data_IF_762044556412
#
_entry.id   IF_762044556412
#
_cell.length_a   1.000
_cell.length_b   1.000
_cell.length_c   1.000
_cell.angle_alpha   90.00
_cell.angle_beta   90.00
_cell.angle_gamma   90.00
#
_symmetry.space_group_name_H-M   'P 1'
#
loop_
_entity.id
_entity.type
_entity.pdbx_description
1 polymer ?
#
# COMPACT_ATOMS: atom_id res chain seq x y z
N UNK A 1 -10.70 48.06 -46.52
CA UNK A 1 -12.07 49.12 -46.07
C UNK A 1 -12.83 47.85 -45.98
N UNK A 2 -13.58 47.58 -44.87
CA UNK A 2 -14.53 48.15 -43.95
C UNK A 2 -15.71 47.45 -44.99
N UNK A 3 -17.17 47.08 -44.44
CA UNK A 3 -17.83 47.44 -43.19
C UNK A 3 -17.94 46.94 -42.27
N UNK A 4 -17.70 46.50 -40.90
CA UNK A 4 -18.87 46.30 -39.83
C UNK A 4 -20.09 47.12 -40.09
N UNK A 5 -21.18 46.56 -40.14
CA UNK A 5 -22.34 46.80 -39.68
C UNK A 5 -23.55 45.82 -39.86
N UNK A 6 -24.18 45.28 -39.09
CA UNK A 6 -25.59 44.64 -39.43
C UNK A 6 -25.88 43.58 -37.76
N UNK A 7 -25.80 44.36 -36.82
CA UNK A 7 -25.83 43.98 -35.13
C UNK A 7 -27.60 44.53 -35.31
N UNK A 8 -28.12 43.43 -33.90
CA UNK A 8 -29.32 43.95 -33.69
C UNK A 8 -30.37 43.75 -34.38
N UNK A 9 -31.12 42.79 -34.29
CA UNK A 9 -33.05 42.56 -33.99
C UNK A 9 -33.22 40.98 -33.79
N UNK A 10 -32.50 40.63 -32.78
CA UNK A 10 -32.87 39.03 -32.12
C UNK A 10 -32.44 38.88 -30.78
N UNK A 11 -32.54 40.43 -29.74
CA UNK A 11 -32.09 40.45 -28.43
C UNK A 11 -33.07 41.05 -28.38
N UNK A 12 -34.60 40.34 -27.90
CA UNK A 12 -35.91 41.20 -27.17
C UNK A 12 -36.98 40.22 -26.90
N UNK A 13 -36.74 39.06 -26.42
CA UNK A 13 -38.34 37.87 -26.34
C UNK A 13 -37.19 36.71 -24.94
N UNK A 14 -36.75 37.40 -23.78
CA UNK A 14 -36.47 36.72 -22.91
C UNK A 14 -36.49 36.88 -20.92
N UNK A 15 -37.44 37.95 -21.28
CA UNK A 15 -38.02 38.32 -20.46
C UNK A 15 -39.28 38.67 -19.94
N UNK A 16 -40.04 37.49 -19.46
CA UNK A 16 -41.28 37.09 -18.74
C UNK A 16 -41.77 35.75 -19.35
N UNK A 17 -40.99 34.91 -18.18
CA UNK A 17 -41.87 33.39 -17.31
C UNK A 17 -41.51 33.97 -15.78
N UNK A 18 -42.49 34.20 -14.73
CA UNK A 18 -42.75 34.15 -14.16
C UNK A 18 -42.23 32.57 -13.39
N UNK A 19 -41.91 32.34 -12.17
CA UNK A 19 -42.03 31.19 -12.07
C UNK A 19 -43.37 30.73 -11.27
N UNK A 20 -44.13 29.66 -11.68
CA UNK A 20 -45.34 29.13 -11.02
C UNK A 20 -45.36 29.00 -9.75
N UNK A 21 -45.09 29.37 -9.08
CA UNK A 21 -45.56 28.82 -7.20
C UNK A 21 -46.43 27.71 -6.96
N UNK A 22 -46.14 26.29 -7.23
CA UNK A 22 -47.69 25.25 -7.18
C UNK A 22 -47.32 25.49 -5.37
N UNK A 23 -48.61 25.96 -4.75
CA UNK A 23 -49.19 26.06 -3.34
C UNK A 23 -48.93 24.48 -2.99
N UNK A 24 -48.10 24.24 -1.71
CA UNK A 24 -48.24 23.15 -0.81
C UNK A 24 -49.32 22.40 0.15
N UNK A 25 -50.20 21.62 0.29
CA UNK A 25 -51.49 21.71 1.30
C UNK A 25 -50.23 21.79 2.57
N UNK A 26 -50.54 22.91 4.00
CA UNK A 26 -50.03 22.54 4.93
C UNK A 26 -50.81 21.62 5.68
N UNK A 27 -49.58 20.49 6.68
CA UNK A 27 -49.98 19.44 7.17
C UNK A 27 -48.72 19.82 8.18
N UNK A 28 -49.61 19.74 9.85
CA UNK A 28 -49.11 20.07 10.75
C UNK A 28 -47.62 19.99 11.08
N UNK A 29 -46.96 20.56 11.63
CA UNK A 29 -45.26 20.71 12.31
C UNK A 29 -45.33 19.40 13.45
N UNK A 30 -44.26 18.77 12.62
CA UNK A 30 -43.11 17.85 14.20
C UNK A 30 -41.81 17.83 13.65
N UNK A 31 -41.44 19.11 14.29
CA UNK A 31 -40.08 19.34 14.16
C UNK A 31 -39.49 18.24 14.94
N UNK A 32 -38.84 17.95 13.48
CA UNK A 32 -37.30 16.99 14.20
C UNK A 32 -36.16 17.62 12.93
N UNK A 33 -35.73 18.13 13.50
CA UNK A 33 -34.69 18.69 12.55
C UNK A 33 -33.38 17.36 12.47
N UNK A 34 -33.88 16.96 10.83
CA UNK A 34 -32.77 16.03 9.88
C UNK A 34 -32.20 17.01 9.56
N UNK A 35 -30.94 17.34 9.47
CA UNK A 35 -29.48 18.06 8.99
C UNK A 35 -29.71 17.41 7.81
N UNK A 36 -29.70 17.93 6.72
CA UNK A 36 -28.69 17.76 4.84
C UNK A 36 -27.55 17.53 4.69
N UNK A 37 -26.87 16.64 6.02
CA UNK A 37 -25.75 16.20 6.37
C UNK A 37 -24.96 14.88 6.01
N UNK A 38 -25.52 13.89 5.61
CA UNK A 38 -25.56 12.58 5.32
C UNK A 38 -25.27 11.72 4.36
N UNK A 39 -24.34 12.56 2.97
CA UNK A 39 -24.12 11.94 1.83
C UNK A 39 -22.51 12.50 1.71
N UNK A 40 -21.68 13.31 2.57
CA UNK A 40 -20.05 13.36 2.44
C UNK A 40 -19.28 11.96 3.14
N UNK A 41 -19.63 10.84 2.67
CA UNK A 41 -18.84 9.94 3.76
C UNK A 41 -16.91 10.43 3.11
N UNK A 42 -16.53 11.00 4.29
CA UNK A 42 -15.21 11.46 4.46
C UNK A 42 -14.21 10.86 3.54
N UNK A 43 -13.64 10.96 2.56
CA UNK A 43 -12.94 10.72 1.86
C UNK A 43 -11.81 10.56 2.23
N UNK A 44 -10.98 10.86 3.54
CA UNK A 44 -10.20 10.20 4.47
C UNK A 44 -10.62 8.97 4.94
N UNK A 45 -12.09 9.03 5.76
CA UNK A 45 -12.52 7.48 6.52
C UNK A 45 -12.69 6.55 4.95
N UNK A 46 -13.12 7.01 3.85
CA UNK A 46 -12.89 5.74 3.36
C UNK A 46 -11.78 5.45 2.40
N UNK A 47 -10.72 6.13 2.51
CA UNK A 47 -9.67 5.84 2.61
C UNK A 47 -8.60 4.79 3.35
N UNK A 48 -8.98 5.02 4.47
CA UNK A 48 -8.59 4.14 5.99
C UNK A 48 -9.05 3.26 6.13
N UNK A 49 -10.14 2.73 5.45
CA UNK A 49 -11.33 1.69 5.25
C UNK A 49 -10.28 0.56 4.96
N UNK A 50 -11.14 -0.68 5.18
CA UNK A 50 -11.09 -1.98 4.63
C UNK A 50 -10.88 -1.98 2.86
N UNK A 51 -12.06 -1.32 2.31
CA UNK A 51 -12.18 -0.85 0.92
C UNK A 51 -11.17 -0.11 0.69
N UNK A 52 -10.59 0.69 1.45
CA UNK A 52 -9.28 1.19 0.63
C UNK A 52 -8.44 0.32 0.43
N UNK A 53 -7.94 -0.36 1.88
CA UNK A 53 -7.00 -1.23 2.10
C UNK A 53 -6.66 -2.30 0.01
N UNK A 54 -8.13 -2.37 0.23
CA UNK A 54 -8.23 -3.34 -1.13
C UNK A 54 -8.25 -2.26 -2.11
N UNK A 55 -7.98 -1.01 -1.90
CA UNK A 55 -7.90 -0.43 -3.40
C UNK A 55 -6.71 -0.15 -3.40
N UNK A 56 -5.91 -0.16 -2.52
CA UNK A 56 -4.07 -0.06 -3.14
C UNK A 56 -3.94 -1.33 -4.08
N UNK A 57 -3.96 -0.61 -5.40
CA UNK A 57 -3.49 -1.95 -6.04
C UNK A 57 -1.76 -2.31 -6.35
N UNK A 58 -1.90 -4.00 -6.75
CA UNK A 58 -0.60 -4.00 -6.51
C UNK A 58 -0.03 -3.92 -7.61
N UNK A 59 1.32 -3.66 -7.80
CA UNK A 59 2.35 -3.72 -8.87
C UNK A 59 2.88 -4.37 -8.75
N UNK A 60 2.77 -5.42 -10.22
CA UNK A 60 4.00 -6.42 -10.74
C UNK A 60 4.81 -5.58 -11.47
N UNK A 61 5.70 -5.09 -10.49
CA UNK A 61 7.31 -4.94 -11.76
C UNK A 61 8.43 -6.33 -10.82
N UNK A 62 9.04 -6.14 -11.39
CA UNK A 62 10.29 -6.48 -11.33
C UNK A 62 11.82 -5.65 -11.36
N UNK A 63 11.83 -5.29 -10.40
CA UNK A 63 12.51 -4.38 -9.90
C UNK A 63 13.81 -4.81 -9.74
N UNK A 64 14.98 -4.24 -10.44
CA UNK A 64 16.57 -4.93 -9.96
C UNK A 64 17.18 -4.14 -9.07
N UNK A 65 18.28 -4.30 -8.46
CA UNK A 65 19.30 -3.77 -7.65
C UNK A 65 20.06 -2.66 -8.31
N UNK A 66 20.58 -2.04 -7.64
CA UNK A 66 21.90 -0.61 -8.82
C UNK A 66 23.06 -1.88 -9.08
N UNK A 67 23.46 -2.74 -8.49
CA UNK A 67 24.64 -3.51 -8.70
C UNK A 67 24.47 -5.02 -8.81
N UNK A 68 24.66 -5.69 -9.51
CA UNK A 68 24.87 -6.68 -10.07
C UNK A 68 26.22 -7.70 -9.55
N UNK A 69 27.41 -7.48 -8.69
CA UNK A 69 28.14 -7.72 -8.31
C UNK A 69 27.72 -8.13 -6.90
N UNK A 70 27.84 -9.10 -6.37
CA UNK A 70 27.10 -9.55 -5.06
C UNK A 70 28.21 -9.27 -3.78
N UNK A 71 29.35 -8.79 -4.03
CA UNK A 71 29.83 -8.08 -2.45
C UNK A 71 29.81 -7.09 -2.64
N UNK A 72 30.14 -6.09 -3.85
CA UNK A 72 29.55 -4.78 -3.38
C UNK A 72 28.24 -4.45 -3.20
N UNK A 73 27.23 -5.51 -3.49
CA UNK A 73 25.76 -5.36 -2.95
C UNK A 73 25.54 -5.30 -1.71
N UNK A 74 26.45 -7.09 -0.87
CA UNK A 74 26.48 -7.08 0.46
C UNK A 74 26.84 -6.34 1.45
N UNK A 75 28.42 -5.88 0.78
CA UNK A 75 29.13 -4.42 1.47
C UNK A 75 27.87 -3.41 2.22
N UNK A 76 27.17 -2.63 1.16
CA UNK A 76 25.92 -1.93 1.26
C UNK A 76 24.75 -2.16 1.95
N UNK A 77 24.23 -3.56 2.44
CA UNK A 77 23.36 -3.64 2.53
C UNK A 77 23.13 -3.46 4.39
N UNK A 78 24.42 -3.17 5.37
CA UNK A 78 23.95 -2.42 6.76
C UNK A 78 23.11 -0.89 6.64
N UNK A 79 23.95 -0.22 5.59
CA UNK A 79 23.97 0.97 5.35
C UNK A 79 22.06 1.20 4.89
N UNK A 80 21.91 0.22 3.71
CA UNK A 80 20.25 0.11 3.75
C UNK A 80 19.72 -0.39 4.73
N UNK A 81 20.05 -1.22 5.38
CA UNK A 81 19.23 -1.61 6.64
C UNK A 81 18.86 -0.61 7.83
N UNK A 82 20.28 0.28 7.85
CA UNK A 82 20.12 1.29 8.63
C UNK A 82 19.14 2.27 8.10
N UNK A 83 19.49 2.65 7.15
CA UNK A 83 18.41 3.33 6.37
C UNK A 83 16.87 3.32 6.43
N UNK A 84 16.96 1.62 6.01
CA UNK A 84 14.87 1.05 6.56
C UNK A 84 14.47 1.40 7.79
N UNK A 85 15.33 1.01 8.47
CA UNK A 85 15.02 1.27 9.94
C UNK A 85 14.66 2.28 10.27
N UNK A 86 15.31 3.78 10.35
CA UNK A 86 14.76 4.78 10.89
C UNK A 86 13.49 5.47 9.76
N UNK A 87 13.55 4.97 8.96
CA UNK A 87 12.38 5.13 7.63
C UNK A 87 11.21 4.30 8.66
N UNK A 88 10.77 3.44 8.73
CA UNK A 88 10.34 2.27 9.33
C UNK A 88 9.95 2.81 10.90
N UNK A 89 10.90 2.86 11.71
CA UNK A 89 10.78 3.41 13.02
C UNK A 89 9.73 4.99 12.88
N UNK A 90 10.36 5.64 12.62
CA UNK A 90 9.63 6.65 12.45
C UNK A 90 8.19 6.96 11.87
N UNK A 91 7.81 5.85 10.89
CA UNK A 91 7.05 5.43 10.08
C UNK A 91 6.22 5.02 11.11
N UNK A 92 6.57 3.67 11.79
CA UNK A 92 5.37 3.36 13.41
C UNK A 92 5.32 4.02 13.89
N UNK A 93 6.14 5.30 14.00
CA UNK A 93 5.76 5.90 15.55
C UNK A 93 4.67 7.00 15.25
N UNK A 94 4.83 7.54 14.12
CA UNK A 94 3.55 8.13 13.54
C UNK A 94 2.09 7.39 13.38
N UNK A 95 1.87 6.17 13.62
CA UNK A 95 0.89 5.40 13.79
C UNK A 95 0.68 4.28 14.65
N UNK A 96 0.77 4.68 15.64
CA UNK A 96 1.09 3.63 16.62
C UNK A 96 1.19 2.12 16.01
N UNK A 97 2.12 1.92 16.03
CA UNK A 97 2.43 0.35 14.91
C UNK A 97 3.78 -0.05 15.50
N UNK A 98 4.10 -1.14 15.49
CA UNK A 98 4.83 -1.86 15.65
C UNK A 98 6.34 -2.50 15.23
N UNK A 99 7.38 -1.67 14.60
CA UNK A 99 8.40 -2.29 14.19
C UNK A 99 9.35 -3.20 14.13
N UNK A 100 9.91 -4.34 13.59
CA UNK A 100 10.11 -5.38 14.21
C UNK A 100 11.48 -5.81 12.63
N UNK A 101 12.68 -5.61 13.24
CA UNK A 101 13.85 -5.88 12.65
C UNK A 101 14.55 -7.10 12.77
N UNK A 102 15.09 -7.97 11.47
CA UNK A 102 16.17 -9.28 12.01
C UNK A 102 16.98 -8.80 11.63
N UNK A 103 17.75 -7.27 10.88
CA UNK A 103 19.16 -6.84 10.78
C UNK A 103 19.12 -7.85 8.90
N UNK A 104 20.27 -7.29 8.47
CA UNK A 104 20.87 -7.81 7.11
C UNK A 104 20.71 -9.31 6.96
N UNK A 105 19.90 -9.64 6.09
CA UNK A 105 19.91 -11.10 5.49
C UNK A 105 21.49 -11.78 5.91
N UNK A 106 21.98 -13.09 6.03
CA UNK A 106 22.92 -13.44 6.56
C UNK A 106 24.04 -13.66 4.74
N UNK A 107 24.78 -13.59 4.39
CA UNK A 107 25.35 -13.82 3.45
C UNK A 107 25.44 -15.16 2.74
N UNK A 108 24.80 -16.22 3.43
CA UNK A 108 25.08 -17.89 3.46
C UNK A 108 23.60 -17.78 2.38
N UNK A 109 22.16 -17.31 3.51
CA UNK A 109 21.13 -17.62 2.42
C UNK A 109 20.48 -16.10 1.98
N UNK A 110 21.53 -15.41 1.19
CA UNK A 110 21.19 -14.35 0.28
C UNK A 110 21.80 -14.98 -0.99
N UNK A 111 23.34 -15.35 -0.66
CA UNK A 111 23.76 -16.63 -1.70
C UNK A 111 22.96 -17.73 -2.29
N UNK A 112 22.31 -18.87 -1.25
CA UNK A 112 21.54 -19.24 -1.16
C UNK A 112 20.40 -19.10 -2.13
N UNK A 113 19.77 -18.11 -1.68
CA UNK A 113 18.37 -17.53 -2.57
C UNK A 113 18.69 -17.22 -3.71
N UNK A 114 19.92 -16.53 -3.82
CA UNK A 114 20.27 -16.22 -5.32
C UNK A 114 20.47 -17.39 -6.16
N UNK A 115 21.28 -18.20 -5.58
CA UNK A 115 21.52 -19.92 -6.68
C UNK A 115 20.00 -20.22 -6.96
N UNK A 116 19.12 -20.53 -5.50
CA UNK A 116 17.86 -21.49 -5.88
C UNK A 116 16.29 -20.45 -6.33
N UNK A 117 16.46 -19.40 -5.82
CA UNK A 117 14.94 -18.62 -6.16
C UNK A 117 15.29 -17.31 -7.31
N UNK A 118 16.43 -17.33 -7.71
CA UNK A 118 16.56 -15.91 -8.34
C UNK A 118 17.70 -16.38 -9.88
N UNK A 119 17.56 -17.70 -10.00
CA UNK A 119 18.44 -17.97 -11.32
C UNK A 119 19.94 -17.45 -11.60
N UNK A 120 20.67 -17.29 -10.28
CA UNK A 120 21.54 -17.19 -10.22
C UNK A 120 21.65 -15.19 -10.50
N UNK A 121 20.55 -14.39 -10.82
CA UNK A 121 20.62 -13.24 -10.99
C UNK A 121 20.64 -12.41 -9.73
N UNK A 122 21.92 -11.71 -9.59
CA UNK A 122 22.54 -11.60 -8.07
C UNK A 122 21.26 -9.97 -7.78
N UNK A 123 21.43 -9.46 -8.62
CA UNK A 123 20.39 -7.95 -8.69
C UNK A 123 19.16 -7.92 -8.71
N UNK A 124 18.70 -9.53 -8.48
CA UNK A 124 17.12 -9.94 -8.43
C UNK A 124 16.68 -9.56 -6.80
N UNK A 125 17.63 -9.73 -6.12
CA UNK A 125 17.71 -9.71 -4.61
C UNK A 125 17.40 -8.49 -4.15
N UNK A 126 16.42 -9.03 -3.21
CA UNK A 126 15.44 -7.40 -2.28
C UNK A 126 15.37 -7.17 -1.33
N UNK A 127 15.09 -8.26 -0.36
CA UNK A 127 15.33 -8.43 0.91
C UNK A 127 16.80 -8.98 1.82
N UNK A 128 17.82 -8.53 0.98
CA UNK A 128 19.07 -8.03 1.90
C UNK A 128 18.64 -6.76 3.17
N UNK A 129 18.09 -5.97 2.63
CA UNK A 129 17.47 -5.37 3.97
C UNK A 129 16.06 -5.27 3.97
N UNK A 130 15.53 -5.38 5.20
CA UNK A 130 14.04 -5.46 5.36
C UNK A 130 14.02 -4.99 6.99
N UNK A 131 12.46 -5.01 6.82
CA UNK A 131 11.05 -4.64 7.86
C UNK A 131 10.08 -4.87 7.88
N UNK A 132 9.45 -5.36 9.02
CA UNK A 132 8.23 -5.77 9.23
C UNK A 132 7.65 -4.93 10.51
N UNK A 133 6.31 -3.92 9.57
CA UNK A 133 5.53 -3.15 10.72
C UNK A 133 4.68 -3.73 10.94
N UNK A 134 4.01 -4.09 12.26
CA UNK A 134 2.79 -4.37 12.90
C UNK A 134 1.35 -3.50 13.37
N UNK A 135 0.94 -2.96 12.82
CA UNK A 135 -0.13 -2.34 13.09
C UNK A 135 -1.64 -2.73 13.92
N UNK A 136 -2.00 -2.03 14.81
CA UNK A 136 -2.89 -2.61 15.70
C UNK A 136 -4.28 -2.56 14.32
N UNK A 137 -4.61 -1.85 13.73
CA UNK A 137 -5.51 -1.88 13.03
C UNK A 137 -5.56 -1.50 11.44
N UNK A 138 -6.84 -1.84 10.72
CA UNK A 138 -6.50 -1.29 8.99
C UNK A 138 -6.61 0.37 8.52
N UNK A 139 -7.00 1.27 9.45
CA UNK A 139 -6.45 2.86 9.32
C UNK A 139 -5.23 2.68 10.05
N UNK A 140 -4.53 2.51 10.49
CA UNK A 140 -2.84 2.38 10.62
C UNK A 140 -2.14 1.99 9.99
N UNK A 141 -2.73 0.67 9.11
CA UNK A 141 -1.74 -0.22 7.96
C UNK A 141 -1.81 0.83 6.89
N UNK A 142 -3.08 1.44 6.03
CA UNK A 142 -3.36 2.06 5.59
C UNK A 142 -2.44 3.27 5.38
N UNK A 143 -2.65 3.79 6.48
CA UNK A 143 -1.61 5.27 6.71
C UNK A 143 0.18 5.17 6.81
N UNK A 144 0.30 3.88 7.20
CA UNK A 144 1.54 3.50 7.48
C UNK A 144 2.08 3.49 5.78
N UNK A 145 1.34 2.53 5.10
CA UNK A 145 1.60 2.27 2.99
C UNK A 145 1.66 3.92 2.78
N UNK A 146 0.95 4.62 3.22
CA UNK A 146 0.69 6.61 2.83
C UNK A 146 2.04 6.96 3.05
N UNK A 147 2.28 7.05 4.43
CA UNK A 147 3.72 7.48 5.04
C UNK A 147 4.85 6.66 4.05
N UNK A 148 4.99 5.18 3.81
CA UNK A 148 6.32 4.85 3.25
C UNK A 148 6.39 5.27 1.62
N UNK A 149 4.87 5.01 1.32
CA UNK A 149 4.99 5.85 -0.49
C UNK A 149 5.44 7.29 -0.32
N UNK A 150 5.11 8.05 0.56
CA UNK A 150 5.84 10.01 0.66
C UNK A 150 7.38 9.81 1.06
N UNK A 151 7.64 9.11 2.00
CA UNK A 151 9.58 8.52 2.47
C UNK A 151 10.44 8.08 1.53
N UNK A 152 9.56 6.93 0.49
CA UNK A 152 10.52 6.33 -0.60
C UNK A 152 9.49 6.17 -1.75
N UNK A 153 10.33 5.04 -2.78
CA UNK A 153 9.67 4.86 -4.02
C UNK A 153 9.06 3.60 -3.96
N UNK A 154 8.15 3.36 -3.99
CA UNK A 154 7.33 2.21 -4.07
C UNK A 154 7.69 1.25 -5.17
N UNK A 155 8.68 0.26 -5.79
CA UNK A 155 8.73 -0.10 -6.59
C UNK A 155 7.62 -1.62 -7.36
N UNK A 156 7.67 -1.99 -6.15
CA UNK A 156 6.36 -3.58 -6.24
C UNK A 156 5.41 -3.53 -4.72
N UNK A 157 4.11 -3.86 -4.96
CA UNK A 157 2.99 -4.30 -4.02
C UNK A 157 2.77 -5.24 -4.75
N UNK A 158 2.65 -6.49 -3.05
CA UNK A 158 2.18 -7.16 -3.32
C UNK A 158 0.70 -7.28 -2.35
N UNK A 159 -0.73 -7.40 -2.82
CA UNK A 159 -1.70 -6.81 -1.70
C UNK A 159 -2.09 -7.93 -1.83
N UNK A 160 -1.81 -9.12 -0.53
CA UNK A 160 -2.76 -10.06 -0.19
C UNK A 160 -3.96 -10.07 0.18
N UNK A 161 -4.38 -8.52 1.08
CA UNK A 161 -5.60 -8.60 1.55
C UNK A 161 -6.33 -9.04 0.26
N UNK A 162 -6.04 -8.53 -0.60
CA UNK A 162 -7.27 -8.50 -2.11
C UNK A 162 -7.03 -9.42 -2.78
N UNK A 163 -5.87 -9.95 -2.69
CA UNK A 163 -5.76 -11.69 -3.45
C UNK A 163 -4.79 -12.21 -2.55
N UNK A 164 -5.23 -12.72 -1.54
CA UNK A 164 -5.05 -13.63 -0.67
C UNK A 164 -3.74 -14.63 -1.17
N UNK A 165 -2.80 -15.75 -0.89
CA UNK A 165 -2.01 -16.34 -0.83
C UNK A 165 -2.56 -17.52 -1.54
N UNK A 166 -2.38 -19.17 -1.63
CA UNK A 166 -3.22 -20.14 -1.51
C UNK A 166 -3.44 -21.02 0.28
N UNK A 167 -2.39 -20.73 0.80
CA UNK A 167 -2.61 -20.67 2.52
C UNK A 167 -3.92 -19.43 2.65
N UNK A 168 -4.21 -18.90 2.15
CA UNK A 168 -4.94 -17.74 2.55
C UNK A 168 -4.50 -16.66 3.71
N UNK A 169 -3.72 -16.66 3.62
CA UNK A 169 -2.79 -15.59 4.63
C UNK A 169 -2.51 -14.36 3.55
N UNK A 170 -2.97 -13.20 4.46
CA UNK A 170 -3.31 -11.69 4.19
C UNK A 170 -2.19 -10.66 4.73
N UNK A 171 -1.43 -10.30 3.81
CA UNK A 171 -0.28 -9.22 4.26
C UNK A 171 -0.34 -7.98 3.40
N UNK A 172 0.54 -6.85 3.36
CA UNK A 172 0.39 -5.95 1.98
C UNK A 172 2.78 -6.19 2.16
N UNK A 173 2.74 -6.95 1.40
CA UNK A 173 4.19 -6.74 0.96
C UNK A 173 4.92 -5.53 -0.13
N UNK A 174 5.74 -5.12 0.16
CA UNK A 174 6.25 -3.80 -0.52
C UNK A 174 7.84 -4.21 -0.75
N UNK A 175 8.46 -3.58 -1.86
CA UNK A 175 9.65 -3.42 -2.33
C UNK A 175 9.73 -1.89 -2.42
N UNK A 176 10.41 -1.47 -1.59
CA UNK A 176 10.86 0.02 -1.27
C UNK A 176 12.28 0.18 -2.16
N UNK A 177 12.61 1.29 -3.21
CA UNK A 177 13.70 2.10 -3.32
C UNK A 177 14.18 3.01 -2.78
N UNK A 178 15.18 2.75 -1.59
CA UNK A 178 15.25 3.54 -0.49
C UNK A 178 16.41 4.61 -1.13
N UNK A 179 15.71 6.23 -0.63
CA UNK A 179 16.33 7.18 -0.97
C UNK A 179 18.02 7.82 -1.24
N UNK A 180 18.51 7.35 -0.11
CA UNK A 180 19.65 7.98 0.52
C UNK A 180 20.82 6.68 -0.59
N UNK A 181 20.59 5.05 -0.22
CA UNK A 181 21.45 4.01 -0.24
C UNK A 181 21.38 3.50 -1.74
N UNK A 182 19.64 3.85 -2.49
CA UNK A 182 19.16 3.48 -3.79
C UNK A 182 19.34 1.92 -3.80
N UNK A 183 19.27 0.81 -2.92
CA UNK A 183 19.13 -0.19 -2.73
C UNK A 183 17.24 -0.59 -2.21
N UNK A 184 17.19 -1.53 -2.90
CA UNK A 184 15.77 -1.80 -3.23
C UNK A 184 16.12 -2.95 -1.58
N UNK A 185 14.76 -2.55 -1.02
CA UNK A 185 14.54 -3.55 0.38
C UNK A 185 12.95 -3.74 0.46
N UNK A 186 12.69 -4.75 1.17
CA UNK A 186 11.45 -5.29 1.40
C UNK A 186 10.76 -4.88 2.66
N UNK A 187 9.76 -4.40 2.56
CA UNK A 187 8.88 -4.47 3.94
C UNK A 187 7.48 -5.00 3.86
N UNK A 188 7.49 -5.16 4.88
CA UNK A 188 6.38 -6.07 5.39
C UNK A 188 4.83 -5.66 6.36
N UNK A 189 4.00 -5.59 6.11
CA UNK A 189 2.93 -5.11 6.51
C UNK A 189 1.85 -5.75 7.42
N UNK A 190 1.49 -6.43 8.37
CA UNK A 190 0.91 -6.88 8.86
C UNK A 190 -0.26 -6.26 10.03
N UNK A 191 -1.45 -6.89 9.87
CA UNK A 191 -2.47 -6.47 10.98
C UNK A 191 -2.18 -7.54 12.51
N UNK A 192 -1.88 -6.79 13.76
CA UNK A 192 -1.65 -7.54 14.87
C UNK A 192 -2.39 -8.88 14.86
N UNK A 193 -4.05 -8.52 14.60
CA UNK A 193 -4.71 -9.59 14.96
C UNK A 193 -4.51 -10.79 13.87
N UNK A 194 -3.87 -10.49 12.51
CA UNK A 194 -3.73 -11.58 12.10
C UNK A 194 -1.95 -12.43 12.27
N UNK A 195 -1.29 -11.53 12.93
CA UNK A 195 -0.26 -11.89 13.26
C UNK A 195 0.36 -12.34 14.51
N UNK A 196 -0.80 -12.27 15.36
CA UNK A 196 -1.39 -12.82 16.76
C UNK A 196 -1.46 -14.52 16.46
N UNK A 197 -2.52 -14.89 15.34
CA UNK A 197 -2.98 -16.01 14.68
C UNK A 197 -1.18 -16.86 14.22
N UNK A 198 -0.60 -16.14 13.51
CA UNK A 198 0.64 -16.46 13.33
C UNK A 198 1.51 -16.78 14.21
N UNK A 199 1.13 -16.51 15.10
CA UNK A 199 1.65 -16.86 16.50
C UNK A 199 1.67 -18.08 17.52
N UNK A 200 0.44 -18.02 17.28
CA UNK A 200 -0.54 -18.63 18.12
C UNK A 200 -0.33 -20.83 17.78
N UNK A 201 -1.12 -21.48 18.41
CA UNK A 201 -1.08 -23.10 18.00
C UNK A 201 -1.02 -23.97 17.17
N UNK A 202 -1.19 -22.69 15.72
CA UNK A 202 -1.54 -22.84 14.03
C UNK A 202 -0.50 -22.34 13.65
N UNK A 203 0.86 -22.38 14.40
CA UNK A 203 1.91 -21.80 13.27
C UNK A 203 2.56 -22.63 13.07
N UNK A 204 2.77 -24.13 13.36
CA UNK A 204 3.29 -24.88 12.64
C UNK A 204 3.10 -25.41 11.22
N UNK A 205 1.34 -25.70 11.63
CA UNK A 205 0.79 -26.03 10.00
C UNK A 205 0.97 -24.82 8.98
N UNK A 206 1.32 -23.44 9.45
CA UNK A 206 1.49 -22.59 8.51
C UNK A 206 3.10 -22.93 7.98
N UNK A 207 3.83 -23.43 8.71
CA UNK A 207 5.63 -23.73 9.14
C UNK A 207 5.25 -24.54 7.67
N UNK A 208 4.48 -25.38 7.96
CA UNK A 208 4.43 -26.96 7.18
C UNK A 208 3.99 -26.51 5.58
N UNK A 209 3.23 -25.58 5.15
CA UNK A 209 2.54 -25.30 4.07
C UNK A 209 3.26 -24.38 3.65
N UNK A 210 3.91 -23.55 4.37
CA UNK A 210 4.68 -22.57 3.29
C UNK A 210 6.36 -23.31 2.66
N UNK A 211 6.52 -24.33 3.78
CA UNK A 211 7.18 -25.51 3.41
C UNK A 211 7.08 -26.55 2.20
N UNK A 212 5.59 -27.03 2.31
CA UNK A 212 5.50 -27.41 0.87
C UNK A 212 5.23 -26.46 -0.21
N UNK A 213 4.68 -25.17 -0.28
CA UNK A 213 4.37 -24.35 -1.22
C UNK A 213 6.09 -23.69 -1.65
N UNK A 214 7.29 -23.89 -0.90
CA UNK A 214 8.12 -23.55 -1.56
C UNK A 214 8.90 -24.67 -2.08
N UNK A 215 8.41 -26.08 -1.62
CA UNK A 215 9.18 -27.12 -2.49
C UNK A 215 8.37 -27.26 -3.67
N UNK A 216 7.11 -27.08 -3.50
CA UNK A 216 6.34 -27.24 -5.17
C UNK A 216 6.72 -25.89 -5.81
N UNK A 217 6.74 -24.83 -5.86
CA UNK A 217 7.81 -23.93 -6.16
C UNK A 217 9.13 -24.17 -7.15
N UNK A 218 9.85 -25.04 -6.18
CA UNK A 218 11.32 -25.65 -7.03
C UNK A 218 10.82 -26.69 -7.53
N UNK A 219 9.98 -27.44 -7.35
CA UNK A 219 9.70 -29.06 -8.09
C UNK A 219 8.99 -28.57 -9.50
N UNK A 220 8.24 -27.47 -9.48
CA UNK A 220 7.76 -26.68 -11.02
C UNK A 220 8.56 -26.03 -11.99
N UNK A 221 9.53 -27.16 -12.38
CA UNK A 221 9.74 -26.63 -13.76
C UNK A 221 8.93 -26.60 -14.49
#
# INVERSE_FOLDING_TARGET
MSLFLRTTALMLLVLSRAPAFAALPNAPSNEQNRSPSQNEVCSKLFKHSLSGLYGIQSIDSRPTQPYSDFDILYSKAHQAQFELETICKSTALLNDAQPYFAGVKSKHRAEEKITHELDGQVERITDLARATIVAEDVASLVSIYETLERETTIVKVKNRFKKPGPSGYRDLNLLVRLPKTNLIAEVQLHLKAIADVKNGPEHDLYEQIQKLERQASMEKR
#
